data_IF_075686874224
#
_entry.id   IF_075686874224
#
_cell.length_a   1.000
_cell.length_b   1.000
_cell.length_c   1.000
_cell.angle_alpha   90.00
_cell.angle_beta   90.00
_cell.angle_gamma   90.00
#
_symmetry.space_group_name_H-M   'P 1'
#
loop_
_entity.id
_entity.type
_entity.pdbx_description
1 polymer ?
#
# COMPACT_ATOMS: atom_id res chain seq x y z
N UNK A 1 11.01 2.16 7.54
CA UNK A 1 10.82 0.65 6.43
C UNK A 1 10.09 2.02 5.50
N UNK A 2 10.11 0.58 4.07
CA UNK A 2 9.63 1.13 3.00
C UNK A 2 8.74 1.18 2.60
N UNK A 3 7.30 1.48 1.51
CA UNK A 3 6.64 1.14 0.63
C UNK A 3 6.73 0.24 -0.34
N UNK A 4 6.33 -1.22 -0.34
CA UNK A 4 6.59 -2.13 -1.85
C UNK A 4 6.02 -2.70 -2.20
N UNK A 5 6.06 -3.07 -3.04
CA UNK A 5 4.67 -4.21 -3.81
C UNK A 5 5.12 -5.41 -3.92
N UNK A 6 4.62 -6.57 -3.93
CA UNK A 6 5.25 -7.97 -4.65
C UNK A 6 4.02 -8.89 -5.42
N UNK A 7 4.44 -8.86 -6.36
CA UNK A 7 3.90 -9.95 -7.23
C UNK A 7 3.90 -11.29 -6.95
N UNK A 8 2.87 -12.66 -6.91
CA UNK A 8 3.02 -13.70 -6.84
C UNK A 8 3.08 -14.69 -7.45
N UNK A 9 2.34 -13.88 -8.83
CA UNK A 9 2.89 -14.83 -10.39
C UNK A 9 3.77 -14.88 -10.82
N UNK A 10 3.94 -15.63 -12.00
CA UNK A 10 4.99 -15.65 -12.76
C UNK A 10 5.08 -14.31 -13.81
N UNK A 11 4.19 -13.45 -14.38
CA UNK A 11 4.63 -13.00 -14.94
C UNK A 11 3.22 -11.98 -14.63
N UNK A 12 3.38 -10.33 -14.58
CA UNK A 12 2.72 -9.39 -14.69
C UNK A 12 1.74 -8.94 -15.61
N UNK A 13 2.54 -9.48 -17.35
CA UNK A 13 1.71 -8.44 -18.14
C UNK A 13 1.83 -7.43 -18.28
N UNK A 14 3.00 -6.88 -18.29
CA UNK A 14 3.39 -5.37 -18.62
C UNK A 14 2.69 -4.47 -17.66
N UNK A 15 1.96 -4.88 -16.47
CA UNK A 15 1.14 -3.66 -15.90
C UNK A 15 1.94 -3.17 -14.66
N UNK A 16 1.99 -1.84 -14.48
CA UNK A 16 2.57 -1.42 -13.69
C UNK A 16 2.06 -0.75 -11.74
N UNK A 17 2.58 -1.54 -10.91
CA UNK A 17 1.80 -1.50 -9.98
C UNK A 17 1.91 0.49 -9.40
N UNK A 18 1.31 0.50 -8.23
CA UNK A 18 0.84 2.18 -8.13
C UNK A 18 -0.20 2.05 -6.60
N UNK A 19 0.94 2.97 -5.40
CA UNK A 19 0.24 2.90 -4.49
C UNK A 19 0.38 4.10 -4.05
N UNK A 20 -0.47 5.11 -3.88
CA UNK A 20 -0.59 6.23 -3.24
C UNK A 20 -1.80 6.96 -2.45
N UNK A 21 -1.94 8.01 -1.83
CA UNK A 21 -2.56 8.34 -0.55
C UNK A 21 -3.87 8.55 -1.26
N UNK A 22 -5.16 8.52 -0.84
CA UNK A 22 -6.32 8.88 -1.23
C UNK A 22 -6.82 10.22 -0.93
N UNK A 23 -7.39 10.77 -1.69
CA UNK A 23 -7.53 12.39 -1.56
C UNK A 23 -6.37 13.23 -2.04
N UNK A 24 -5.31 13.28 -2.11
CA UNK A 24 -4.30 13.81 -2.75
C UNK A 24 -4.40 14.02 -3.60
N UNK A 25 -4.83 15.85 -4.14
CA UNK A 25 -4.56 16.59 -5.53
C UNK A 25 -3.93 16.17 -6.42
N UNK A 26 -2.40 15.80 -6.35
CA UNK A 26 -1.56 15.03 -7.22
C UNK A 26 -1.10 13.33 -6.65
N UNK A 27 -1.82 12.69 -6.84
CA UNK A 27 -1.31 11.21 -6.77
C UNK A 27 0.10 11.26 -7.09
N UNK A 28 0.87 11.01 -5.73
CA UNK A 28 2.72 10.43 -6.08
C UNK A 28 2.38 9.00 -5.80
N UNK A 29 3.11 8.07 -6.92
CA UNK A 29 3.48 6.87 -6.24
C UNK A 29 4.67 6.63 -5.23
N UNK A 30 4.27 5.87 -4.04
CA UNK A 30 4.87 5.74 -2.81
C UNK A 30 6.06 4.36 -2.75
N UNK A 31 5.73 3.34 -3.33
CA UNK A 31 6.49 2.72 -4.10
C UNK A 31 8.10 2.86 -4.07
N UNK A 32 9.28 2.73 -3.14
CA UNK A 32 10.37 2.33 -3.17
C UNK A 32 10.75 3.68 -2.79
N UNK A 33 10.47 4.83 -1.65
CA UNK A 33 10.64 6.11 -1.40
C UNK A 33 10.99 5.49 0.08
N UNK A 34 12.14 5.86 0.02
CA UNK A 34 13.71 5.09 1.14
C UNK A 34 13.54 6.13 2.42
N UNK A 35 12.97 7.41 2.08
CA UNK A 35 12.93 8.20 3.20
C UNK A 35 12.30 8.94 3.79
N UNK A 36 11.04 8.89 3.83
CA UNK A 36 9.51 9.13 4.24
C UNK A 36 9.18 8.06 5.18
N UNK A 37 9.05 8.26 6.23
CA UNK A 37 7.72 7.56 6.96
C UNK A 37 6.22 7.65 6.72
N UNK A 38 5.42 6.51 6.77
CA UNK A 38 4.49 6.20 5.96
C UNK A 38 3.79 7.51 6.84
N UNK A 39 2.99 8.41 5.93
CA UNK A 39 2.17 9.44 6.90
C UNK A 39 0.92 8.20 7.51
N UNK A 40 0.49 8.58 8.85
CA UNK A 40 -0.26 8.31 9.50
C UNK A 40 -1.59 9.47 9.20
N UNK A 41 -2.39 8.87 9.49
CA UNK A 41 -4.34 9.39 9.89
C UNK A 41 -4.21 9.71 8.18
N UNK A 42 -4.29 8.59 7.25
CA UNK A 42 -4.28 8.53 5.75
C UNK A 42 -4.91 6.59 5.13
N UNK A 43 -5.53 7.25 4.11
CA UNK A 43 -6.20 5.84 3.61
C UNK A 43 -5.23 5.58 1.86
N UNK A 44 -4.89 4.61 2.30
CA UNK A 44 -3.82 4.52 0.71
C UNK A 44 -4.76 3.36 -0.02
N UNK A 45 -4.41 3.50 -1.26
CA UNK A 45 -4.61 2.58 -2.77
C UNK A 45 -3.86 2.00 -3.42
N UNK A 46 -4.22 0.65 -3.40
CA UNK A 46 -3.30 0.07 -4.54
C UNK A 46 -3.85 -0.08 -5.72
N UNK A 47 -3.41 0.22 -6.88
CA UNK A 47 -3.83 0.17 -8.61
C UNK A 47 -2.81 -0.41 -9.23
N UNK A 48 -3.10 -1.23 -10.76
CA UNK A 48 -2.50 -1.49 -11.60
C UNK A 48 -3.07 -0.69 -12.55
N UNK A 49 -1.70 -0.29 -13.55
CA UNK A 49 -1.82 -0.15 -14.18
C UNK A 49 -1.47 -0.01 -15.51
N UNK A 50 -1.54 0.31 -16.67
CA UNK A 50 -0.97 0.40 -18.15
C UNK A 50 -0.19 1.62 -18.66
N UNK A 51 1.40 1.31 -19.03
CA UNK A 51 1.41 2.87 -19.58
C UNK A 51 1.58 2.77 -20.90
N UNK A 52 0.44 3.31 -21.47
CA UNK A 52 -0.10 2.90 -22.92
C UNK A 52 0.68 4.09 -23.70
N UNK A 53 0.88 4.89 -23.21
CA UNK A 53 1.78 6.03 -24.00
C UNK A 53 3.51 6.05 -23.67
N UNK A 54 3.78 5.24 -23.04
CA UNK A 54 5.45 4.66 -22.97
C UNK A 54 6.19 5.94 -22.29
N UNK A 55 5.33 6.95 -21.13
CA UNK A 55 6.16 8.07 -20.35
C UNK A 55 6.82 7.30 -19.31
N UNK A 56 6.43 6.34 -18.67
CA UNK A 56 6.42 5.81 -17.19
C UNK A 56 5.97 6.02 -15.83
N UNK A 57 5.32 6.89 -15.96
CA UNK A 57 4.34 8.28 -15.53
C UNK A 57 2.78 7.77 -15.40
N UNK A 58 2.67 7.42 -14.16
CA UNK A 58 1.01 6.63 -13.73
C UNK A 58 0.37 8.15 -14.26
N UNK A 59 -0.81 7.41 -15.13
CA UNK A 59 -1.93 8.80 -14.82
C UNK A 59 -3.28 8.02 -14.76
N UNK A 60 -4.13 9.24 -14.58
CA UNK A 60 -5.55 8.52 -13.70
C UNK A 60 -6.35 7.38 -15.28
N UNK A 61 -6.51 8.24 -16.69
CA UNK A 61 -7.29 7.04 -17.50
C UNK A 61 -6.22 6.12 -18.00
N UNK A 62 -4.80 5.61 -17.14
CA UNK A 62 -4.00 4.32 -17.71
C UNK A 62 -4.49 3.39 -16.57
N UNK A 63 -5.20 3.74 -15.80
CA UNK A 63 -5.35 2.53 -14.31
C UNK A 63 -6.25 2.00 -15.04
N UNK A 64 -6.05 0.57 -14.34
CA UNK A 64 -6.82 -0.62 -14.50
C UNK A 64 -8.49 -0.09 -14.27
N UNK A 65 -9.31 -0.40 -15.03
CA UNK A 65 -10.80 -0.29 -14.17
C UNK A 65 -11.48 -1.10 -13.70
N UNK A 66 -12.60 -1.38 -12.78
CA UNK A 66 -12.92 -1.66 -11.20
C UNK A 66 -13.03 -3.11 -12.05
N UNK A 67 -13.82 -3.72 -13.39
CA UNK A 67 -13.72 -4.56 -14.41
C UNK A 67 -12.14 -5.87 -14.27
N UNK A 68 -11.56 -4.92 -14.73
CA UNK A 68 -10.19 -5.24 -15.08
C UNK A 68 -9.73 -6.06 -13.54
N UNK A 69 -9.59 -4.78 -12.36
CA UNK A 69 -8.54 -4.97 -10.96
C UNK A 69 -9.23 -6.40 -10.36
N UNK A 70 -10.62 -6.87 -10.82
CA UNK A 70 -11.46 -7.79 -10.43
C UNK A 70 -10.53 -9.41 -10.80
N UNK A 71 -9.54 -9.31 -11.64
CA UNK A 71 -8.70 -10.24 -11.98
C UNK A 71 -7.64 -10.07 -11.37
N UNK A 72 -7.69 -9.55 -10.19
CA UNK A 72 -6.53 -9.44 -9.31
C UNK A 72 -6.40 -9.87 -7.90
N UNK A 73 -6.12 -10.22 -7.09
CA UNK A 73 -6.39 -10.57 -5.39
C UNK A 73 -5.03 -9.74 -4.92
N UNK A 74 -5.13 -8.68 -4.05
CA UNK A 74 -4.49 -7.97 -3.24
C UNK A 74 -4.74 -8.13 -1.61
N UNK A 75 -3.24 -8.45 -0.63
CA UNK A 75 -3.54 -8.17 0.45
C UNK A 75 -2.18 -6.97 1.05
N UNK A 76 -2.82 -6.18 1.77
CA UNK A 76 -2.03 -4.92 2.64
C UNK A 76 -0.59 -6.31 3.62
N UNK A 77 0.03 -5.75 4.05
CA UNK A 77 1.18 -6.05 4.94
C UNK A 77 1.85 -4.91 5.88
N UNK A 78 1.79 -4.99 6.99
CA UNK A 78 2.75 -3.87 7.75
C UNK A 78 3.95 -4.69 7.75
N UNK A 79 4.98 -4.07 7.61
CA UNK A 79 6.66 -4.50 7.72
C UNK A 79 7.72 -3.53 8.45
N UNK A 80 8.18 -4.65 8.72
CA UNK A 80 9.32 -4.26 9.68
C UNK A 80 8.82 -3.96 10.83
N UNK A 81 9.42 -3.21 11.21
CA UNK A 81 9.28 -2.01 13.08
C UNK A 81 8.76 -1.08 13.14
N UNK A 82 7.85 -0.99 14.52
CA UNK A 82 7.74 0.51 14.92
C UNK A 82 8.90 1.34 14.86
N UNK A 83 8.78 2.81 15.00
CA UNK A 83 10.14 3.23 15.81
C UNK A 83 10.70 3.15 16.96
N UNK A 84 9.83 2.74 18.02
CA UNK A 84 10.45 2.10 19.04
C UNK A 84 11.01 1.13 18.77
N UNK A 85 10.56 0.15 18.00
CA UNK A 85 11.31 -1.23 17.87
C UNK A 85 10.57 -2.51 18.20
N UNK A 86 9.30 -1.98 17.91
CA UNK A 86 8.26 -3.03 18.33
C UNK A 86 7.67 -4.20 16.66
N UNK A 87 7.27 -5.59 17.08
CA UNK A 87 6.98 -6.04 15.98
C UNK A 87 5.41 -6.18 15.94
N UNK A 88 4.75 -6.90 15.03
CA UNK A 88 3.54 -7.53 15.52
C UNK A 88 2.66 -7.40 15.06
N UNK A 89 2.62 -5.64 14.92
CA UNK A 89 1.26 -5.46 13.72
C UNK A 89 1.18 -5.99 12.43
N UNK A 90 -0.47 -6.53 12.36
CA UNK A 90 -0.63 -7.28 11.08
C UNK A 90 -1.68 -6.40 10.39
N UNK A 91 -1.41 -5.98 8.81
CA UNK A 91 -2.60 -5.48 8.56
C UNK A 91 -3.43 -6.90 8.25
N UNK A 92 -5.10 -6.68 7.76
CA UNK A 92 -5.85 -7.28 7.88
C UNK A 92 -7.00 -6.91 6.85
N UNK A 93 -6.48 -6.48 5.87
CA UNK A 93 -7.23 -5.80 4.78
C UNK A 93 -6.57 -6.08 3.57
N UNK A 94 -7.51 -6.57 2.61
CA UNK A 94 -7.53 -7.23 1.32
C UNK A 94 -8.43 -6.49 0.25
N UNK A 95 -8.30 -6.90 -0.87
CA UNK A 95 -9.26 -6.18 -1.75
C UNK A 95 -9.59 -5.14 -2.18
N UNK A 96 -9.42 -4.17 -1.17
CA UNK A 96 -9.88 -2.67 -0.52
C UNK A 96 -8.46 -1.69 -0.23
N UNK A 97 -8.96 -0.74 0.09
CA UNK A 97 -8.26 0.42 0.19
C UNK A 97 -7.76 0.17 1.99
N UNK A 98 -6.59 0.50 2.70
CA UNK A 98 -6.06 0.52 3.63
C UNK A 98 -6.49 1.73 4.47
N UNK A 99 -6.53 1.39 5.53
CA UNK A 99 -6.94 3.04 6.15
C UNK A 99 -5.63 3.10 7.82
N UNK A 100 -4.64 3.80 7.54
CA UNK A 100 -3.79 4.06 8.32
C UNK A 100 -3.98 5.25 9.83
N UNK A 101 -4.23 4.95 10.52
CA UNK A 101 -5.04 5.42 11.69
C UNK A 101 -4.32 6.53 12.11
N UNK A 102 -4.40 7.32 12.82
CA UNK A 102 -4.05 8.55 13.27
C UNK A 102 -3.26 8.26 15.01
N UNK A 103 -3.77 7.73 15.91
CA UNK A 103 -3.62 7.17 16.80
C UNK A 103 -3.26 5.99 17.07
N UNK A 104 -2.56 5.68 18.43
CA UNK A 104 -2.00 4.10 18.41
C UNK A 104 -2.99 3.16 19.78
N UNK A 105 -4.06 3.98 20.05
CA UNK A 105 -4.94 3.33 20.30
C UNK A 105 -5.74 2.95 19.23
N UNK A 106 -6.10 3.23 18.28
CA UNK A 106 -7.09 2.63 16.81
C UNK A 106 -6.01 1.50 16.25
N UNK A 107 -4.85 1.96 15.89
CA UNK A 107 -3.86 1.03 15.65
C UNK A 107 -3.60 -0.20 16.15
N UNK A 108 -3.82 -0.20 17.77
CA UNK A 108 -4.00 -1.58 18.44
C UNK A 108 -4.81 -2.58 18.39
N UNK A 109 -5.87 -1.44 17.98
CA UNK A 109 -7.35 -2.47 17.67
C UNK A 109 -7.03 -2.74 16.45
N UNK A 110 -6.74 -2.02 15.55
CA UNK A 110 -6.92 -2.85 14.34
C UNK A 110 -6.11 -3.85 13.51
N UNK A 111 -4.93 -3.17 13.85
CA UNK A 111 -3.53 -3.99 13.92
C UNK A 111 -2.96 -5.02 14.79
N UNK A 112 -3.55 -4.65 16.10
CA UNK A 112 -2.78 -5.46 17.01
C UNK A 112 -1.43 -4.79 17.47
N UNK A 113 -1.33 -3.45 16.90
CA UNK A 113 0.35 -2.40 17.61
C UNK A 113 -0.10 -2.36 18.48
N UNK A 114 1.13 -2.17 19.15
CA UNK A 114 1.34 -1.90 20.35
C UNK A 114 0.86 -0.44 20.93
N UNK A 115 -0.14 -0.60 22.20
CA UNK A 115 -0.80 0.85 22.49
C UNK A 115 0.04 2.08 23.00
N UNK A 116 1.14 1.59 23.39
CA UNK A 116 2.47 2.72 23.27
C UNK A 116 2.99 3.50 22.42
N UNK A 117 2.70 2.88 21.08
CA UNK A 117 3.75 2.82 19.56
C UNK A 117 2.88 2.95 18.60
N UNK A 118 1.85 2.02 18.13
CA UNK A 118 0.87 2.62 16.91
C UNK A 118 1.92 1.52 15.47
N UNK A 119 1.74 2.86 14.56
CA UNK A 119 2.62 2.55 13.75
C UNK A 119 3.51 3.07 13.30
N UNK A 120 3.76 4.24 13.73
CA UNK A 120 4.59 5.00 13.14
C UNK A 120 5.97 4.46 13.58
N UNK A 121 6.82 4.44 11.72
CA UNK A 121 7.84 3.78 11.45
C UNK A 121 7.89 2.34 10.57
N UNK A 122 6.64 1.77 10.86
CA UNK A 122 6.54 0.52 10.18
C UNK A 122 5.98 0.81 7.98
N UNK A 123 6.31 -0.79 7.55
CA UNK A 123 6.75 -0.13 5.96
C UNK A 123 5.08 -0.55 5.83
N UNK A 124 4.70 -0.48 4.41
CA UNK A 124 3.50 -0.88 3.94
C UNK A 124 3.89 -1.87 2.73
N UNK A 125 3.46 -2.90 2.76
CA UNK A 125 3.42 -3.49 1.45
C UNK A 125 1.96 -4.20 1.01
N UNK A 126 2.30 -4.29 -0.33
CA UNK A 126 0.87 -4.98 -0.88
C UNK A 126 1.97 -6.42 -1.71
N UNK A 127 1.14 -7.14 -1.27
CA UNK A 127 1.15 -8.73 -2.29
C UNK A 127 -0.13 -8.75 -2.78
N UNK A 128 0.24 -9.14 -4.23
CA UNK A 128 -0.67 -9.42 -5.02
C UNK A 128 -0.57 -10.54 -6.18
N UNK A 129 -1.55 -11.14 -6.59
CA UNK A 129 -1.91 -12.60 -7.65
C UNK A 129 -2.45 -12.12 -8.71
N UNK A 130 -2.43 -12.40 -9.74
CA UNK A 130 -3.52 -12.74 -11.10
C UNK A 130 -4.00 -13.89 -10.19
N UNK A 131 -5.61 -13.88 -10.55
CA UNK A 131 -6.74 -15.01 -10.56
C UNK A 131 -6.52 -16.19 -11.64
#
# INVERSE_FOLDING_TARGET
>A
NYVDVTFLGAEIGGLNAFIYRVGAAKPSNLIGKDKEPLPLNNTYRFVLWRDNNKDGVFQQVEKLTDEEMVQYDYKWELTGKSINGEVGAQANTSNEDIVIPATNREAAQTYGAQAGDGLQGYGLRVLYTKK
#
